data_IF_448458925275
#
_entry.id   IF_448458925275
#
_cell.length_a   1.000
_cell.length_b   1.000
_cell.length_c   1.000
_cell.angle_alpha   90.00
_cell.angle_beta   90.00
_cell.angle_gamma   90.00
#
_symmetry.space_group_name_H-M   'P 1'
#
loop_
_entity.id
_entity.type
_entity.pdbx_description
1 polymer ?
#
# COMPACT_ATOMS: atom_id res chain seq x y z
N UNK A 1 10.27 -7.30 -14.17
CA UNK A 1 10.70 -8.29 -12.79
C UNK A 1 10.57 -7.66 -11.65
N UNK A 2 9.06 -7.48 -11.15
CA UNK A 2 8.65 -6.80 -9.91
C UNK A 2 7.27 -6.92 -9.64
N UNK A 3 6.38 -8.13 -9.50
CA UNK A 3 5.22 -7.89 -9.30
C UNK A 3 5.24 -8.46 -7.97
N UNK A 4 5.31 -7.43 -7.10
CA UNK A 4 4.88 -7.35 -5.47
C UNK A 4 3.38 -8.17 -5.32
N UNK A 5 3.62 -9.45 -4.95
CA UNK A 5 2.59 -10.37 -4.62
C UNK A 5 1.27 -10.03 -3.29
N UNK A 6 1.85 -8.67 -3.13
CA UNK A 6 1.30 -8.32 -1.74
C UNK A 6 0.36 -6.99 -2.06
N UNK A 7 0.16 -7.13 -3.35
CA UNK A 7 -0.73 -5.72 -3.71
C UNK A 7 -2.22 -6.09 -3.07
N UNK A 8 -3.07 -5.23 -2.27
CA UNK A 8 -4.32 -5.42 -2.33
C UNK A 8 -5.06 -4.36 -3.09
N UNK A 9 -5.74 -4.72 -4.11
CA UNK A 9 -6.31 -3.98 -5.34
C UNK A 9 -8.02 -4.26 -4.31
N UNK A 10 -8.30 -3.01 -3.97
CA UNK A 10 -10.03 -3.03 -3.15
C UNK A 10 -10.43 -2.13 -4.08
N UNK A 11 -11.49 -2.62 -5.51
CA UNK A 11 -11.86 -1.47 -6.07
C UNK A 11 -12.83 -1.41 -5.18
N UNK A 12 -13.27 0.27 -5.09
CA UNK A 12 -14.51 0.57 -4.02
C UNK A 12 -15.98 -0.47 -4.95
N UNK A 13 -17.35 -0.61 -4.72
CA UNK A 13 -18.43 -0.41 -5.25
C UNK A 13 -18.84 0.62 -5.49
N UNK A 14 -19.42 0.34 -6.90
CA UNK A 14 -20.42 1.51 -7.80
C UNK A 14 -20.28 3.19 -7.16
N UNK A 15 -19.84 4.14 -7.84
CA UNK A 15 -20.08 5.69 -7.38
C UNK A 15 -21.55 6.03 -7.04
N UNK A 16 -21.70 6.42 -5.68
CA UNK A 16 -22.73 6.98 -4.98
C UNK A 16 -22.08 7.81 -3.65
N UNK A 17 -21.37 9.14 -3.61
CA UNK A 17 -20.64 9.84 -2.76
C UNK A 17 -19.77 9.99 -2.67
N UNK A 18 -18.37 10.62 -3.50
CA UNK A 18 -17.25 11.19 -4.06
C UNK A 18 -16.34 11.40 -2.37
N UNK A 19 -16.36 10.18 -1.44
CA UNK A 19 -15.40 10.28 -0.99
C UNK A 19 -13.58 9.99 -1.11
N UNK A 20 -12.59 9.99 -0.66
CA UNK A 20 -11.35 10.07 -1.01
C UNK A 20 -11.22 8.86 -1.23
N UNK A 21 -10.71 8.55 -2.62
CA UNK A 21 -9.76 7.59 -2.80
C UNK A 21 -8.83 7.23 -3.04
N UNK A 22 -8.09 6.61 -1.61
CA UNK A 22 -6.52 6.86 -1.07
C UNK A 22 -5.68 5.26 -1.84
N UNK A 23 -4.63 5.61 -2.31
CA UNK A 23 -3.49 5.04 -1.94
C UNK A 23 -2.03 5.07 -1.02
N UNK A 24 -2.82 3.83 -0.56
CA UNK A 24 -1.34 3.57 0.28
C UNK A 24 0.04 2.88 -0.01
N UNK A 25 1.32 3.71 0.16
CA UNK A 25 2.79 2.74 0.10
C UNK A 25 3.64 2.75 0.87
N UNK A 26 3.66 1.82 1.62
CA UNK A 26 4.63 1.93 2.67
C UNK A 26 5.74 0.95 2.14
N UNK A 27 6.85 2.27 2.58
CA UNK A 27 8.39 1.51 2.39
C UNK A 27 8.42 0.77 3.47
N UNK A 28 9.56 0.08 3.08
CA UNK A 28 10.34 -0.94 3.46
C UNK A 28 11.83 -0.14 4.27
N UNK A 29 12.15 1.03 3.27
CA UNK A 29 13.64 1.67 3.39
C UNK A 29 14.66 0.81 4.09
N UNK A 30 14.85 -0.71 2.79
CA UNK A 30 15.36 -1.34 3.62
C UNK A 30 15.46 -1.72 4.35
N UNK A 31 16.38 -1.71 5.37
CA UNK A 31 16.36 -2.38 7.36
C UNK A 31 15.72 -1.52 7.94
N UNK A 32 15.73 0.15 7.88
CA UNK A 32 15.06 1.18 8.54
C UNK A 32 14.14 0.82 8.92
N UNK A 33 13.00 0.48 8.33
CA UNK A 33 11.81 -0.01 8.50
C UNK A 33 10.97 -1.17 9.06
N UNK A 34 11.46 -2.11 7.82
CA UNK A 34 11.08 -3.38 7.96
C UNK A 34 12.03 -4.51 8.96
N UNK A 35 13.14 -3.92 9.51
CA UNK A 35 13.77 -5.10 10.68
C UNK A 35 12.82 -4.15 11.96
N UNK A 36 11.84 -3.39 11.81
CA UNK A 36 11.29 -3.03 13.11
C UNK A 36 9.68 -3.35 13.12
N UNK A 37 9.27 -2.96 11.69
CA UNK A 37 7.85 -2.81 11.57
C UNK A 37 7.40 -4.28 10.80
N UNK A 38 6.87 -4.62 10.74
CA UNK A 38 5.80 -5.88 9.94
C UNK A 38 4.97 -5.27 9.02
N UNK A 39 6.09 -4.84 7.97
CA UNK A 39 5.07 -3.78 6.53
C UNK A 39 3.98 -4.53 6.18
N UNK A 40 4.06 -6.18 5.34
CA UNK A 40 2.95 -6.98 5.04
C UNK A 40 1.97 -6.67 5.70
N UNK A 41 1.96 -6.94 7.22
CA UNK A 41 0.85 -6.59 7.84
C UNK A 41 0.05 -5.30 7.90
N UNK A 42 0.94 -4.29 7.72
CA UNK A 42 0.92 -2.63 7.71
C UNK A 42 -0.20 -2.57 6.52
N UNK A 43 0.31 -3.05 5.36
CA UNK A 43 -0.79 -2.94 4.30
C UNK A 43 -1.93 -3.21 4.10
N UNK A 44 -1.91 -4.66 4.83
CA UNK A 44 -3.07 -5.66 5.06
C UNK A 44 -4.31 -5.10 5.67
N UNK A 45 -3.88 -3.92 6.73
CA UNK A 45 -4.29 -3.55 7.77
C UNK A 45 -5.23 -2.18 7.32
N UNK A 46 -4.11 -1.54 6.83
CA UNK A 46 -4.69 -0.14 5.85
C UNK A 46 -5.54 -0.34 5.26
N UNK A 47 -5.17 -1.63 3.69
CA UNK A 47 -6.52 -1.83 2.89
C UNK A 47 -7.79 -2.24 3.47
N UNK A 48 -7.90 -2.22 4.58
CA UNK A 48 -9.26 -2.52 5.58
C UNK A 48 -10.07 -0.85 5.64
N UNK A 49 -9.05 -0.01 5.48
CA UNK A 49 -9.40 1.44 6.31
C UNK A 49 -10.42 2.19 5.12
N UNK A 50 -11.43 2.79 5.48
CA UNK A 50 -12.37 3.66 4.27
C UNK A 50 -12.15 4.60 3.82
N UNK A 51 -12.18 4.43 1.98
CA UNK A 51 -11.82 5.35 1.47
C UNK A 51 -10.31 4.81 0.54
N UNK A 52 -9.88 3.85 1.17
CA UNK A 52 -8.42 2.80 0.85
C UNK A 52 -9.08 2.00 -0.68
N UNK A 53 -8.80 2.77 -1.35
CA UNK A 53 -8.97 1.69 -2.63
C UNK A 53 -7.77 0.76 -3.28
N UNK A 54 -6.56 1.44 -2.76
CA UNK A 54 -5.34 0.01 -3.34
C UNK A 54 -3.98 0.49 -1.78
N UNK A 55 -3.40 -0.59 -1.69
CA UNK A 55 -2.34 -0.73 -0.80
C UNK A 55 -1.53 -1.52 -0.90
N UNK A 56 0.27 -1.20 -1.34
CA UNK A 56 1.04 -2.03 -1.35
C UNK A 56 2.20 -1.47 -0.22
N UNK A 57 3.10 -2.33 -0.30
CA UNK A 57 4.71 -1.77 0.00
C UNK A 57 5.40 -1.85 -1.32
N UNK A 58 6.54 -1.32 -0.89
CA UNK A 58 7.74 -1.05 -1.69
C UNK A 58 9.20 -1.25 -1.10
N UNK A 59 10.22 -1.77 -1.27
CA UNK A 59 11.47 -1.46 -1.10
C UNK A 59 11.67 -0.24 -0.56
N UNK A 60 11.87 0.63 -1.53
CA UNK A 60 12.42 1.95 -1.73
C UNK A 60 11.50 2.41 -2.42
N UNK A 61 10.69 3.33 -1.43
CA UNK A 61 9.51 3.74 -2.47
C UNK A 61 10.41 5.71 -3.42
N UNK A 62 10.62 5.76 -2.78
CA UNK A 62 11.80 6.97 -2.92
C UNK A 62 12.62 7.09 -4.31
N UNK A 63 13.14 5.72 -4.97
CA UNK A 63 13.75 5.54 -5.96
C UNK A 63 12.70 5.42 -7.19
N UNK A 64 13.39 5.26 -8.02
CA UNK A 64 12.71 5.37 -9.49
C UNK A 64 11.58 4.30 -9.86
N UNK A 65 12.02 2.94 -9.10
CA UNK A 65 11.05 1.74 -9.32
C UNK A 65 9.77 2.51 -8.55
N UNK A 66 9.56 3.12 -7.23
CA UNK A 66 8.69 3.46 -6.99
C UNK A 66 8.35 4.86 -6.73
N UNK A 67 8.47 5.62 -8.17
CA UNK A 67 7.55 6.39 -7.77
C UNK A 67 7.01 6.80 -9.49
#
# INVERSE_FOLDING_TARGET
MNRNPSTVDRRPSSAAGRGPRIGVFVCHCGKNIATTVDVPRVVEALARHPGVAYAAHHEYMCSDPGQ
#
